data_IF_578198430844
#
_entry.id   IF_578198430844
#
_cell.length_a   1.000
_cell.length_b   1.000
_cell.length_c   1.000
_cell.angle_alpha   90.00
_cell.angle_beta   90.00
_cell.angle_gamma   90.00
#
_symmetry.space_group_name_H-M   'P 1'
#
loop_
_entity.id
_entity.type
_entity.pdbx_description
1 polymer ?
#
# COMPACT_ATOMS: atom_id res chain seq x y z
N UNK A 1 27.37 -5.87 -16.26
CA UNK A 1 27.15 -6.69 -16.08
C UNK A 1 27.74 -7.12 -14.71
N UNK A 2 29.36 -7.53 -14.12
CA UNK A 2 29.88 -7.65 -13.05
C UNK A 2 29.60 -6.76 -12.01
N UNK A 3 29.29 -5.17 -12.20
CA UNK A 3 28.56 -4.57 -11.31
C UNK A 3 27.38 -4.85 -10.38
N UNK A 4 26.22 -4.96 -11.66
CA UNK A 4 24.80 -5.28 -11.22
C UNK A 4 24.98 -6.83 -10.41
N UNK A 5 25.91 -7.66 -11.22
CA UNK A 5 25.29 -9.30 -10.25
C UNK A 5 26.41 -8.52 -8.69
N UNK A 6 28.04 -7.92 -8.62
CA UNK A 6 27.37 -7.91 -7.14
C UNK A 6 26.74 -7.25 -6.08
N UNK A 7 25.91 -6.13 -6.76
CA UNK A 7 25.47 -5.53 -6.15
C UNK A 7 23.78 -6.24 -5.87
N UNK A 8 23.36 -7.32 -6.80
CA UNK A 8 22.51 -8.02 -6.91
C UNK A 8 21.37 -7.43 -7.48
N UNK A 9 21.45 -6.46 -8.40
CA UNK A 9 20.86 -5.41 -9.14
C UNK A 9 20.25 -6.15 -10.55
N UNK A 10 19.21 -6.28 -10.81
CA UNK A 10 18.46 -6.40 -12.18
C UNK A 10 18.18 -5.08 -12.83
N UNK A 11 18.65 -5.39 -13.78
CA UNK A 11 18.15 -4.48 -14.95
C UNK A 11 16.95 -4.63 -15.88
N UNK A 12 15.51 -4.36 -15.87
CA UNK A 12 14.59 -4.76 -17.12
C UNK A 12 14.00 -4.21 -17.61
N UNK A 13 14.35 -4.26 -19.13
CA UNK A 13 14.17 -2.96 -20.15
C UNK A 13 12.33 -3.08 -20.26
N UNK A 14 11.95 -2.29 -20.46
CA UNK A 14 10.14 -2.56 -20.79
C UNK A 14 9.56 -3.46 -21.57
N UNK A 15 10.46 -4.81 -22.44
CA UNK A 15 9.97 -4.85 -22.79
C UNK A 15 10.04 -6.50 -21.92
N UNK A 16 10.61 -6.69 -20.59
CA UNK A 16 10.60 -7.65 -19.88
C UNK A 16 9.20 -8.04 -19.69
N UNK A 17 9.13 -9.43 -19.23
CA UNK A 17 7.90 -9.87 -18.17
C UNK A 17 7.66 -9.84 -16.78
N UNK A 18 8.91 -9.22 -16.46
CA UNK A 18 8.66 -9.03 -14.85
C UNK A 18 9.01 -7.09 -15.05
N UNK A 19 9.15 -6.18 -15.74
CA UNK A 19 8.79 -4.98 -15.83
C UNK A 19 7.21 -4.93 -15.56
N UNK A 20 7.21 -4.02 -14.39
CA UNK A 20 5.55 -3.69 -14.28
C UNK A 20 4.75 -3.16 -15.48
N UNK A 21 3.67 -3.55 -15.63
CA UNK A 21 2.78 -3.12 -16.76
C UNK A 21 2.25 -1.78 -16.53
N UNK A 22 1.81 -1.29 -14.99
CA UNK A 22 1.13 -0.43 -14.74
C UNK A 22 2.09 0.77 -14.81
N UNK A 23 3.61 0.49 -14.40
CA UNK A 23 4.73 1.84 -14.90
C UNK A 23 4.23 1.81 -16.92
N UNK A 24 4.60 1.10 -17.54
CA UNK A 24 3.97 0.80 -18.89
C UNK A 24 3.13 1.95 -19.20
N UNK A 25 1.80 2.25 -18.43
CA UNK A 25 0.74 3.33 -18.76
C UNK A 25 1.18 4.72 -18.56
N UNK A 26 2.74 4.95 -17.89
CA UNK A 26 2.61 6.29 -17.66
C UNK A 26 2.88 7.11 -18.77
N UNK A 27 3.01 8.55 -19.48
CA UNK A 27 3.69 8.73 -20.54
C UNK A 27 5.21 8.98 -20.77
N UNK A 28 6.01 9.12 -19.64
CA UNK A 28 7.33 9.14 -19.54
C UNK A 28 7.93 7.76 -18.83
N UNK A 29 7.57 6.38 -18.85
CA UNK A 29 7.96 4.85 -18.32
C UNK A 29 9.58 4.93 -18.46
N UNK A 30 10.47 4.81 -17.39
CA UNK A 30 11.46 3.98 -17.73
C UNK A 30 12.45 3.08 -18.91
N UNK A 31 12.83 3.41 -20.22
CA UNK A 31 12.84 2.39 -20.76
C UNK A 31 13.74 1.26 -19.89
N UNK A 32 14.35 1.57 -18.96
CA UNK A 32 15.39 0.86 -18.05
C UNK A 32 15.04 1.03 -16.70
N UNK A 33 14.52 -0.04 -16.11
CA UNK A 33 14.28 0.22 -14.63
C UNK A 33 15.39 -1.02 -13.76
N UNK A 34 16.35 -0.55 -12.99
CA UNK A 34 16.88 -0.80 -12.05
C UNK A 34 16.03 -1.31 -10.78
N UNK A 35 16.36 -2.82 -10.00
CA UNK A 35 15.73 -3.61 -9.24
C UNK A 35 16.60 -4.25 -8.07
N UNK A 36 16.40 -4.39 -7.00
CA UNK A 36 17.26 -4.90 -6.28
C UNK A 36 16.17 -5.59 -4.74
N UNK A 37 16.37 -6.77 -5.06
CA UNK A 37 14.95 -7.32 -4.70
C UNK A 37 14.34 -8.10 -4.94
N UNK A 38 13.00 -7.74 -4.95
CA UNK A 38 11.41 -8.54 -5.06
C UNK A 38 10.69 -7.76 -5.03
N UNK A 39 9.99 -7.05 -6.73
CA UNK A 39 8.93 -6.67 -7.30
C UNK A 39 7.86 -7.06 -6.77
N UNK A 40 6.44 -6.50 -6.47
CA UNK A 40 5.29 -7.17 -6.11
C UNK A 40 5.09 -8.24 -7.43
N UNK A 41 4.20 -9.00 -7.19
CA UNK A 41 3.62 -9.66 -8.50
C UNK A 41 2.60 -8.74 -8.93
N UNK A 42 2.21 -9.11 -10.73
CA UNK A 42 1.52 -8.16 -11.16
C UNK A 42 0.20 -7.55 -10.77
N UNK A 43 -0.58 -8.59 -10.24
CA UNK A 43 -1.86 -8.32 -9.81
C UNK A 43 -1.71 -8.16 -7.93
N UNK A 44 -0.77 -7.53 -7.54
CA UNK A 44 -0.89 -7.08 -6.34
C UNK A 44 -0.54 -5.51 -6.65
N UNK A 45 -1.94 -5.65 -5.33
CA UNK A 45 -2.16 -3.55 -5.79
C UNK A 45 -0.83 -2.75 -4.92
N UNK A 46 -0.43 -1.74 -5.62
CA UNK A 46 0.23 -0.54 -5.02
C UNK A 46 -0.23 0.57 -4.51
N UNK A 47 -0.14 1.24 -3.12
CA UNK A 47 -0.39 2.28 -2.88
C UNK A 47 0.99 3.68 -2.74
N UNK A 48 1.08 4.34 -3.19
CA UNK A 48 2.25 5.46 -3.22
C UNK A 48 2.00 6.67 -1.64
N UNK A 49 2.39 6.34 -0.85
CA UNK A 49 2.60 6.97 0.25
C UNK A 49 3.69 8.58 0.40
N UNK A 50 3.45 9.26 0.64
CA UNK A 50 4.28 10.82 0.21
C UNK A 50 3.66 11.98 1.41
N UNK A 51 4.67 12.42 1.65
CA UNK A 51 4.62 13.85 2.33
C UNK A 51 5.61 14.22 2.99
N UNK A 52 5.55 15.33 3.78
CA UNK A 52 6.39 16.47 4.27
C UNK A 52 7.66 15.25 5.27
N UNK A 53 9.51 16.06 5.21
CA UNK A 53 10.49 15.95 5.38
C UNK A 53 10.52 15.73 6.99
N UNK A 54 9.47 16.66 7.47
CA UNK A 54 9.60 16.79 9.38
C UNK A 54 8.33 17.03 9.18
N UNK A 55 7.96 15.63 9.71
CA UNK A 55 6.16 15.36 10.15
C UNK A 55 5.95 15.64 11.71
N UNK A 56 4.53 16.35 11.76
CA UNK A 56 3.95 16.26 13.09
C UNK A 56 4.13 15.24 13.66
N UNK A 57 3.59 15.28 14.95
CA UNK A 57 3.30 13.85 15.79
C UNK A 57 2.13 13.24 15.39
N UNK A 58 1.25 13.70 14.85
CA UNK A 58 0.00 13.58 14.36
C UNK A 58 -0.01 12.42 12.60
N UNK A 59 1.04 13.58 11.71
CA UNK A 59 1.04 13.17 10.55
C UNK A 59 1.73 11.69 10.31
N UNK A 60 2.81 11.54 11.90
CA UNK A 60 3.50 10.11 11.70
C UNK A 60 2.78 9.00 12.58
N UNK A 61 1.89 9.25 13.63
CA UNK A 61 0.95 8.44 13.99
C UNK A 61 -0.26 7.86 13.03
N UNK A 62 -0.66 8.91 12.22
CA UNK A 62 -1.51 8.20 10.74
C UNK A 62 -0.86 7.47 9.64
N UNK A 63 0.34 8.16 9.56
CA UNK A 63 1.11 7.37 8.64
C UNK A 63 1.39 5.96 9.35
N UNK A 64 1.73 5.86 10.74
CA UNK A 64 1.99 4.59 11.24
C UNK A 64 0.27 3.16 11.19
N UNK A 65 -0.70 4.07 11.87
CA UNK A 65 -1.83 3.23 11.54
C UNK A 65 -2.24 3.17 10.40
N UNK A 66 -2.60 4.15 9.54
CA UNK A 66 -3.02 3.43 7.86
C UNK A 66 -2.04 2.76 7.51
N UNK A 67 -1.42 2.86 7.23
CA UNK A 67 -0.33 2.03 6.65
C UNK A 67 -0.01 0.77 7.15
N UNK A 68 0.10 0.41 8.79
CA UNK A 68 -0.39 -0.74 9.13
C UNK A 68 -1.48 -1.92 8.33
N UNK A 69 -2.59 -0.98 8.33
CA UNK A 69 -3.54 -1.93 7.83
C UNK A 69 -3.69 -1.88 6.27
N UNK A 70 -3.09 -0.86 5.64
CA UNK A 70 -3.15 -1.19 4.01
C UNK A 70 -1.98 -2.64 3.57
N UNK A 71 -1.17 -2.76 4.99
CA UNK A 71 0.01 -4.03 4.58
C UNK A 71 -0.67 -4.92 4.78
N UNK A 72 -1.21 -5.34 6.07
CA UNK A 72 -2.07 -6.20 6.21
C UNK A 72 -3.29 -6.58 5.56
N UNK A 73 -4.26 -5.66 4.67
CA UNK A 73 -4.56 -6.04 3.80
C UNK A 73 -3.75 -6.28 2.16
N UNK A 74 -2.64 -6.53 2.39
CA UNK A 74 -1.78 -6.73 1.34
C UNK A 74 -1.75 -5.45 0.36
N UNK A 75 -1.78 -4.54 0.46
CA UNK A 75 -1.23 -3.27 -0.07
C UNK A 75 0.17 -3.38 0.07
N UNK A 76 0.65 -3.45 -1.41
CA UNK A 76 2.41 -2.65 -1.35
C UNK A 76 2.98 -1.07 -1.16
N UNK A 77 3.21 -0.97 -0.43
CA UNK A 77 3.60 0.31 -0.19
C UNK A 77 4.78 0.96 -1.25
N UNK A 78 4.72 2.03 -1.63
CA UNK A 78 5.27 2.52 -2.57
C UNK A 78 5.84 3.93 -1.96
N UNK A 79 7.47 4.15 -1.66
CA UNK A 79 7.56 5.58 -1.40
C UNK A 79 9.07 5.87 -1.86
N UNK A 80 9.40 7.53 -1.15
CA UNK A 80 10.87 7.56 -2.11
C UNK A 80 12.15 7.15 -0.86
N UNK A 81 11.68 6.76 -0.05
CA UNK A 81 12.94 6.71 0.85
C UNK A 81 13.20 7.77 1.48
N UNK A 82 12.66 8.94 1.34
CA UNK A 82 12.76 10.50 2.10
C UNK A 82 12.84 10.31 3.28
N UNK A 83 13.26 11.30 4.15
CA UNK A 83 13.13 11.63 5.51
C UNK A 83 11.88 11.76 5.60
N UNK A 84 11.06 11.67 6.95
CA UNK A 84 9.30 11.58 7.20
C UNK A 84 8.56 11.02 7.21
N UNK A 85 8.03 10.97 5.86
CA UNK A 85 6.44 10.55 6.13
C UNK A 85 7.11 9.23 4.73
N UNK A 86 7.99 9.47 4.16
CA UNK A 86 8.56 8.50 3.22
C UNK A 86 8.96 6.80 4.36
N UNK A 87 9.88 7.44 4.86
CA UNK A 87 10.76 6.51 6.20
C UNK A 87 9.78 5.98 7.09
N UNK A 88 8.57 6.68 7.59
CA UNK A 88 7.60 6.22 8.37
C UNK A 88 6.39 4.93 7.56
N UNK A 89 6.10 5.61 6.55
CA UNK A 89 5.55 4.54 5.99
C UNK A 89 6.23 3.20 5.42
N UNK A 90 7.32 2.96 4.98
CA UNK A 90 8.43 2.31 4.95
C UNK A 90 8.40 1.13 5.79
N UNK A 91 8.45 1.82 7.13
CA UNK A 91 8.70 1.20 8.48
C UNK A 91 7.64 0.61 8.70
N UNK A 92 6.44 1.48 8.96
CA UNK A 92 4.87 0.57 9.06
C UNK A 92 4.61 -0.37 8.58
N UNK A 93 5.16 -0.58 7.42
CA UNK A 93 4.39 -1.30 6.20
C UNK A 93 5.50 -2.93 7.00
N UNK A 94 7.11 -2.48 7.02
CA UNK A 94 7.36 -3.82 7.46
C UNK A 94 7.32 -4.18 8.99
N UNK A 95 6.97 -3.68 9.99
CA UNK A 95 6.61 -3.64 11.20
C UNK A 95 5.08 -4.37 10.97
N UNK A 96 4.31 -4.32 10.13
CA UNK A 96 2.86 -4.75 10.01
C UNK A 96 3.60 -6.39 8.73
N UNK A 97 4.76 -6.30 8.61
CA UNK A 97 4.88 -7.76 7.79
C UNK A 97 4.23 -7.66 6.29
N UNK A 98 4.17 -6.68 5.90
CA UNK A 98 4.12 -5.86 4.41
C UNK A 98 4.92 -6.05 3.64
N UNK A 99 4.79 -5.93 2.22
CA UNK A 99 5.90 -5.15 1.31
C UNK A 99 6.07 -4.11 1.10
N UNK A 100 6.77 -3.28 0.50
CA UNK A 100 7.26 -2.21 0.01
C UNK A 100 8.53 -1.95 -0.50
N UNK A 101 8.34 -1.01 -1.83
CA UNK A 101 9.07 -0.59 -2.59
C UNK A 101 9.95 1.14 -2.57
N UNK A 102 10.80 1.02 -2.40
CA UNK A 102 11.45 2.12 -2.68
C UNK A 102 12.07 2.98 -4.00
N UNK A 103 11.52 3.88 -4.33
CA UNK A 103 11.98 4.20 -5.39
C UNK A 103 12.90 5.01 -5.30
N UNK A 104 14.18 5.09 -5.91
CA UNK A 104 15.47 6.14 -5.79
C UNK A 104 16.07 7.41 -6.69
N UNK A 105 16.31 8.63 -6.32
CA UNK A 105 16.63 9.55 -7.47
C UNK A 105 17.79 9.23 -7.70
N UNK A 106 18.73 8.04 -7.66
CA UNK A 106 20.18 7.83 -7.18
C UNK A 106 20.54 6.36 -7.93
N UNK A 107 21.34 5.97 -8.24
CA UNK A 107 21.80 4.57 -8.58
C UNK A 107 21.80 3.84 -7.10
N UNK A 108 21.08 2.35 -7.67
CA UNK A 108 20.46 1.85 -6.27
C UNK A 108 22.16 1.22 -5.17
N UNK A 109 23.66 1.43 -5.89
CA UNK A 109 24.65 1.14 -4.32
C UNK A 109 24.61 2.63 -3.85
N UNK A 110 23.80 3.72 -4.08
CA UNK A 110 24.25 4.51 -3.51
C UNK A 110 22.45 5.08 -2.52
N UNK A 111 22.15 4.61 -0.71
CA UNK A 111 21.55 4.95 0.03
C UNK A 111 21.57 6.52 0.21
N UNK A 112 20.37 6.84 -0.24
CA UNK A 112 20.22 8.68 0.24
C UNK A 112 18.84 8.46 0.79
N UNK A 113 18.66 9.68 1.74
CA UNK A 113 19.81 10.14 3.19
C UNK A 113 20.45 8.55 3.47
N UNK A 114 21.50 9.14 3.97
CA UNK A 114 22.47 8.01 4.75
C UNK A 114 21.98 6.87 5.79
N UNK A 115 21.42 8.40 6.71
CA UNK A 115 20.17 7.60 7.87
C UNK A 115 19.47 6.20 7.70
N UNK A 116 19.17 5.99 6.19
CA UNK A 116 18.32 5.35 6.53
C UNK A 116 18.65 3.92 5.36
N UNK A 117 20.36 3.76 5.78
CA UNK A 117 20.86 2.86 5.07
C UNK A 117 20.24 1.30 6.01
N UNK A 118 19.89 0.89 7.13
CA UNK A 118 19.16 0.49 7.71
C UNK A 118 18.07 -0.42 7.12
N UNK A 119 16.82 1.08 6.76
CA UNK A 119 15.76 1.11 6.64
C UNK A 119 15.83 0.28 4.82
N UNK A 120 16.87 1.05 4.23
CA UNK A 120 16.82 0.14 3.25
C UNK A 120 17.29 -1.04 2.24
N UNK A 121 18.02 -1.69 3.56
CA UNK A 121 18.23 -3.09 3.96
C UNK A 121 16.91 -4.05 4.28
N UNK A 122 16.29 -3.35 4.90
CA UNK A 122 15.21 -4.30 5.43
C UNK A 122 13.99 -4.23 4.24
N UNK A 123 14.62 -3.14 3.41
CA UNK A 123 12.96 -3.39 2.16
C UNK A 123 13.81 -4.69 1.07
N UNK A 124 15.11 -4.35 1.28
CA UNK A 124 15.23 -5.45 0.00
C UNK A 124 15.18 -6.90 0.84
N UNK A 125 14.82 -6.99 2.09
CA UNK A 125 14.19 -8.57 2.69
C UNK A 125 12.96 -8.43 2.16
N UNK A 126 11.78 -8.22 2.68
CA UNK A 126 10.71 -8.33 1.92
C UNK A 126 9.68 -7.13 0.85
N UNK A 127 10.70 -6.69 0.13
CA UNK A 127 10.15 -5.93 -1.38
C UNK A 127 11.29 -5.86 -2.32
N UNK A 128 11.27 -4.70 -2.75
CA UNK A 128 13.02 -3.70 -3.81
C UNK A 128 12.98 -2.62 -3.56
N UNK A 129 13.97 -2.11 -3.66
CA UNK A 129 14.46 -0.88 -4.47
C UNK A 129 14.69 -1.18 -6.06
N UNK A 130 14.11 0.23 -6.20
CA UNK A 130 14.10 0.78 -7.60
C UNK A 130 14.58 1.89 -8.23
N UNK A 131 15.24 1.94 -9.44
CA UNK A 131 15.64 3.39 -9.89
C UNK A 131 15.77 3.06 -11.49
N UNK A 132 15.17 4.70 -12.25
CA UNK A 132 15.62 4.24 -13.50
C UNK A 132 17.61 4.94 -13.62
N UNK A 133 18.09 4.69 -12.48
CA UNK A 133 19.19 5.73 -12.80
C UNK A 133 20.39 4.44 -12.85
N UNK A 134 21.48 4.02 -13.39
CA UNK A 134 22.30 3.35 -13.67
C UNK A 134 23.26 3.04 -12.19
N UNK A 135 23.78 1.74 -11.70
CA UNK A 135 24.91 2.09 -10.50
C UNK A 135 26.07 3.20 -10.80
N UNK A 136 26.17 4.15 -9.73
CA UNK A 136 27.51 4.91 -9.57
C UNK A 136 27.16 6.27 -9.67
N UNK A 137 25.33 6.36 -10.29
CA UNK A 137 24.71 7.86 -10.00
C UNK A 137 24.62 8.52 -8.54
N UNK A 138 25.21 9.87 -8.40
CA UNK A 138 25.16 10.12 -7.46
C UNK A 138 23.72 10.88 -7.04
N UNK A 139 22.90 11.00 -5.56
CA UNK A 139 21.41 11.40 -5.55
C UNK A 139 21.57 13.37 -6.03
N UNK A 140 21.03 13.55 -6.70
CA UNK A 140 20.49 15.36 -7.20
C UNK A 140 19.92 15.59 -7.14
N UNK A 141 19.56 16.94 -6.47
CA UNK A 141 18.16 17.71 -6.36
C UNK A 141 17.69 17.24 -7.29
N UNK A 142 17.51 17.90 -8.48
CA UNK A 142 17.23 17.46 -9.60
C UNK A 142 16.19 16.46 -9.94
N UNK A 143 17.28 15.54 -9.75
CA UNK A 143 16.63 13.72 -9.86
C UNK A 143 15.36 13.45 -8.74
N UNK A 144 15.27 13.82 -7.44
CA UNK A 144 13.94 13.20 -6.81
C UNK A 144 12.79 14.20 -7.26
N UNK A 145 12.38 14.61 -8.08
CA UNK A 145 11.13 15.04 -8.94
C UNK A 145 10.85 14.60 -9.98
N UNK A 146 11.98 13.87 -10.49
CA UNK A 146 11.63 13.30 -11.89
C UNK A 146 11.41 12.03 -11.32
N UNK A 147 12.07 11.29 -10.66
CA UNK A 147 11.76 9.38 -9.85
C UNK A 147 10.22 10.09 -9.22
N UNK A 148 9.70 11.26 -8.80
CA UNK A 148 8.35 10.97 -8.21
C UNK A 148 7.05 10.14 -9.54
N UNK A 149 7.43 10.48 -10.77
CA UNK A 149 6.88 9.89 -11.29
C UNK A 149 6.29 8.31 -11.72
N UNK A 150 7.74 7.62 -11.05
CA UNK A 150 7.92 6.27 -11.16
C UNK A 150 6.94 5.85 -9.68
N UNK A 151 6.74 6.75 -8.77
CA UNK A 151 6.16 6.30 -7.53
C UNK A 151 4.64 6.10 -7.72
N UNK A 152 3.97 7.05 -8.42
CA UNK A 152 2.48 7.36 -8.79
C UNK A 152 2.55 6.05 -9.87
N UNK A 153 3.22 5.55 -10.77
CA UNK A 153 2.88 5.12 -12.34
C UNK A 153 3.32 3.54 -11.89
N UNK A 154 4.04 3.25 -10.49
CA UNK A 154 3.80 1.96 -9.95
C UNK A 154 2.83 1.13 -9.21
N UNK A 155 2.02 2.75 -8.94
CA UNK A 155 0.58 2.89 -7.68
C UNK A 155 -0.56 2.68 -8.39
N UNK A 156 -1.47 2.44 -7.72
CA UNK A 156 -3.08 2.43 -8.22
C UNK A 156 -3.60 3.67 -7.80
N UNK A 157 -2.63 4.48 -6.65
CA UNK A 157 -3.57 6.07 -6.27
C UNK A 157 -1.79 6.80 -5.27
N UNK A 158 -1.79 7.63 -5.08
CA UNK A 158 -1.18 8.53 -4.14
C UNK A 158 -2.06 9.05 -2.69
N UNK A 159 -0.85 8.58 -1.74
CA UNK A 159 -1.94 9.36 -0.27
C UNK A 159 -0.90 10.31 0.32
N UNK A 160 -1.16 11.49 0.31
CA UNK A 160 -0.79 12.69 1.04
C UNK A 160 -0.95 12.54 2.21
N UNK A 161 0.15 12.28 3.48
CA UNK A 161 -0.43 12.59 4.16
C UNK A 161 -0.34 13.76 4.81
N UNK A 162 0.81 14.71 4.69
CA UNK A 162 1.42 16.30 5.67
C UNK A 162 1.79 16.96 4.44
N UNK A 163 1.65 18.06 3.83
CA UNK A 163 2.35 18.78 2.97
C UNK A 163 1.91 20.24 3.51
N UNK A 164 2.62 20.76 3.23
CA UNK A 164 2.86 22.68 3.60
C UNK A 164 2.53 22.93 1.59
N UNK A 165 2.27 24.09 1.69
CA UNK A 165 1.91 24.90 0.29
C UNK A 165 3.45 24.62 -0.85
N UNK A 166 4.27 24.31 -0.66
CA UNK A 166 5.40 24.35 -1.28
C UNK A 166 6.26 22.79 -0.81
N UNK A 167 5.27 21.65 -0.56
CA UNK A 167 5.91 20.53 -0.19
C UNK A 167 6.14 19.78 -1.99
N UNK A 168 6.90 19.72 -1.92
CA UNK A 168 7.74 18.55 -3.16
C UNK A 168 6.68 16.95 -2.89
N UNK A 169 5.87 16.98 -2.05
CA UNK A 169 4.96 16.15 -1.91
C UNK A 169 3.52 16.25 -2.96
N UNK A 170 3.20 18.00 -2.82
CA UNK A 170 2.47 18.10 -3.98
C UNK A 170 2.40 18.05 -5.60
N UNK A 171 3.96 17.60 -5.62
CA UNK A 171 4.46 17.34 -6.98
C UNK A 171 4.13 15.75 -7.57
N UNK A 172 4.14 14.96 -6.83
CA UNK A 172 3.74 13.57 -6.97
C UNK A 172 2.46 13.30 -6.83
N UNK A 173 1.40 14.39 -6.25
CA UNK A 173 -0.12 14.25 -6.32
C UNK A 173 -0.46 14.57 -7.69
N UNK A 174 0.08 15.63 -8.16
CA UNK A 174 -0.49 16.20 -9.33
C UNK A 174 -0.01 15.60 -10.35
N UNK A 175 1.24 14.69 -10.50
CA UNK A 175 2.09 13.80 -11.87
C UNK A 175 0.70 12.42 -11.19
N UNK A 176 0.36 12.30 -10.15
CA UNK A 176 -0.77 11.64 -10.22
C UNK A 176 -1.95 11.50 -11.10
N UNK A 177 -2.35 12.25 -10.92
CA UNK A 177 -3.34 13.09 -11.43
C UNK A 177 -3.35 12.89 -12.85
N UNK A 178 -2.29 13.34 -13.42
CA UNK A 178 -1.57 13.44 -15.14
C UNK A 178 -1.24 12.09 -15.54
N UNK A 179 -1.27 10.85 -14.60
CA UNK A 179 -1.07 9.52 -14.72
C UNK A 179 -2.32 8.87 -14.59
N UNK A 180 -3.67 9.26 -14.25
CA UNK A 180 -4.84 8.68 -14.08
C UNK A 180 -4.49 8.01 -12.89
N UNK A 181 -4.23 8.16 -11.78
CA UNK A 181 -4.12 7.30 -10.55
C UNK A 181 -5.11 8.63 -9.70
N UNK A 182 -5.66 7.70 -8.53
CA UNK A 182 -6.06 8.30 -7.49
C UNK A 182 -5.41 8.75 -6.34
N UNK A 183 -5.71 10.13 -6.30
CA UNK A 183 -5.06 10.90 -5.56
C UNK A 183 -6.16 11.11 -4.11
N UNK A 184 -5.75 11.27 -2.53
CA UNK A 184 -6.03 11.11 -1.31
C UNK A 184 -5.25 12.03 -0.59
N UNK A 185 -5.65 11.66 0.81
CA UNK A 185 -5.25 13.12 1.07
C UNK A 185 -6.00 12.96 2.54
N UNK A 186 -4.71 13.19 3.72
CA UNK A 186 -5.16 13.05 4.85
C UNK A 186 -5.81 14.63 5.52
N UNK A 187 -6.84 14.80 5.55
CA UNK A 187 -7.34 16.14 6.45
C UNK A 187 -6.47 16.46 7.57
N UNK A 188 -6.29 17.58 7.68
CA UNK A 188 -5.73 18.54 8.94
C UNK A 188 -6.29 19.84 9.42
N UNK A 189 -5.77 20.43 10.44
CA UNK A 189 -5.99 21.26 11.41
C UNK A 189 -5.74 22.31 9.84
N UNK A 190 -6.98 23.60 9.81
CA UNK A 190 -6.58 25.22 9.08
C UNK A 190 -5.74 25.71 9.64
N UNK A 191 -5.21 25.60 10.82
CA UNK A 191 -4.35 25.88 11.27
C UNK A 191 -2.70 25.61 11.69
N UNK A 192 -2.47 24.49 10.96
CA UNK A 192 -1.39 23.57 11.26
C UNK A 192 -0.90 23.83 9.34
N UNK A 193 0.51 24.53 9.31
CA UNK A 193 1.23 25.03 8.12
C UNK A 193 1.01 23.39 7.51
N UNK A 194 1.35 22.14 8.21
CA UNK A 194 2.00 21.00 8.01
C UNK A 194 0.45 20.11 6.89
N UNK A 195 -0.51 21.01 7.70
CA UNK A 195 -1.88 20.64 6.14
C UNK A 195 -2.60 21.20 5.35
N UNK A 196 -2.30 22.42 5.05
CA UNK A 196 -2.62 23.21 3.96
C UNK A 196 -2.47 22.66 2.68
N UNK A 197 -1.47 22.03 2.05
CA UNK A 197 -1.24 21.48 1.11
C UNK A 197 -2.18 20.49 0.74
N UNK A 198 -2.38 19.47 1.69
CA UNK A 198 -3.62 18.32 1.96
C UNK A 198 -4.56 18.49 1.64
N UNK A 199 -4.91 19.25 2.43
CA UNK A 199 -6.38 20.32 3.01
C UNK A 199 -6.89 20.82 1.27
N UNK A 200 -5.53 21.65 0.69
CA UNK A 200 -6.07 22.20 -0.83
C UNK A 200 -6.60 21.07 -1.88
N UNK A 201 -5.23 20.02 -2.16
CA UNK A 201 -5.89 18.81 -2.27
C UNK A 201 -7.28 18.84 -2.51
N UNK A 202 -7.74 17.83 -1.27
CA UNK A 202 -9.32 17.68 -0.81
C UNK A 202 -10.04 18.57 -1.72
N UNK A 203 -9.78 20.31 -1.29
CA UNK A 203 -10.57 21.14 -2.09
C UNK A 203 -10.81 21.54 -3.94
N UNK A 204 -9.56 20.87 -4.23
CA UNK A 204 -9.02 20.62 -5.44
C UNK A 204 -9.47 19.29 -6.35
N UNK A 205 -10.20 18.13 -5.17
CA UNK A 205 -10.93 16.80 -5.97
C UNK A 205 -10.19 15.62 -5.28
N UNK A 206 -9.38 15.70 -4.60
CA UNK A 206 -8.96 14.55 -4.13
C UNK A 206 -9.39 14.08 -3.11
N UNK A 207 -9.73 12.74 -3.05
CA UNK A 207 -10.42 12.06 -2.20
C UNK A 207 -9.68 12.21 -0.55
N UNK A 208 -10.27 12.85 -0.18
CA UNK A 208 -10.49 12.56 2.10
C UNK A 208 -10.30 11.48 2.21
N UNK A 209 -9.83 10.84 3.33
CA UNK A 209 -9.09 9.73 3.76
C UNK A 209 -9.42 9.76 5.59
N UNK A 210 -9.96 9.64 5.85
CA UNK A 210 -10.07 9.60 7.29
C UNK A 210 -9.20 7.98 8.18
N UNK A 211 -9.49 6.38 7.28
CA UNK A 211 -8.57 5.62 7.43
C UNK A 211 -8.56 4.87 6.24
N UNK A 212 -8.10 3.23 6.50
CA UNK A 212 -7.57 2.96 4.95
C UNK A 212 -8.80 2.56 4.55
N UNK A 213 -9.82 2.33 5.09
CA UNK A 213 -11.35 1.71 4.40
C UNK A 213 -11.69 2.88 2.85
N UNK A 214 -11.78 3.92 3.38
CA UNK A 214 -12.10 4.75 2.39
C UNK A 214 -10.89 4.84 1.11
N UNK A 215 -9.59 4.35 1.03
CA UNK A 215 -8.95 4.12 0.48
C UNK A 215 -8.85 2.89 -0.56
N UNK A 216 -9.36 1.58 0.53
CA UNK A 216 -9.82 0.37 -0.12
C UNK A 216 -11.19 0.56 -1.25
N UNK A 217 -12.12 1.19 -0.30
CA UNK A 217 -13.42 1.54 -1.39
C UNK A 217 -13.36 2.28 -2.68
N UNK A 218 -12.69 3.71 -2.55
CA UNK A 218 -12.31 4.20 -3.78
C UNK A 218 -11.66 3.00 -4.81
N UNK A 219 -10.40 2.59 -4.11
CA UNK A 219 -9.58 1.50 -5.67
C UNK A 219 -10.42 0.58 -5.82
N UNK A 220 -11.64 -0.07 -5.46
CA UNK A 220 -12.51 -0.78 -5.27
C UNK A 220 -12.11 -2.20 -4.87
N UNK A 221 -11.29 -2.49 -4.09
CA UNK A 221 -10.22 -3.36 -3.97
C UNK A 221 -10.81 -4.25 -2.26
N UNK A 222 -11.89 -3.56 -1.44
CA UNK A 222 -13.22 -4.08 -0.71
C UNK A 222 -13.30 -5.39 -0.63
N UNK A 223 -13.75 -5.81 -1.97
CA UNK A 223 -14.17 -7.43 -2.19
C UNK A 223 -13.02 -8.25 -2.85
N UNK A 224 -12.04 -7.58 -2.94
CA UNK A 224 -10.86 -8.58 -3.47
C UNK A 224 -10.12 -8.95 -2.44
N UNK A 225 -9.88 -8.34 -1.39
CA UNK A 225 -8.88 -8.48 -0.43
C UNK A 225 -9.89 -9.56 0.96
N UNK A 226 -10.88 -8.78 0.98
CA UNK A 226 -12.08 -10.17 1.13
C UNK A 226 -12.40 -11.47 0.54
N UNK A 227 -12.39 -11.82 -0.78
CA UNK A 227 -11.75 -12.73 -1.50
C UNK A 227 -10.67 -13.44 -0.79
N UNK A 228 -9.89 -12.58 -1.25
CA UNK A 228 -7.96 -13.19 -1.11
C UNK A 228 -8.47 -13.53 0.54
N UNK A 229 -8.75 -12.86 1.68
CA UNK A 229 -9.08 -13.39 2.79
C UNK A 229 -9.62 -14.78 3.16
N UNK A 230 -10.49 -15.43 1.74
CA UNK A 230 -11.65 -16.24 2.22
C UNK A 230 -10.81 -17.47 1.35
N UNK A 231 -10.16 -16.81 0.47
CA UNK A 231 -8.96 -18.10 -0.29
C UNK A 231 -8.24 -18.46 0.74
N UNK A 232 -7.72 -17.65 1.71
CA UNK A 232 -6.87 -17.89 2.53
C UNK A 232 -6.85 -19.50 3.61
N UNK A 233 -8.55 -19.20 3.83
CA UNK A 233 -8.88 -20.11 4.26
C UNK A 233 -9.57 -21.71 4.04
N UNK A 234 -8.81 -21.52 2.43
CA UNK A 234 -9.07 -22.52 1.39
C UNK A 234 -10.43 -23.22 2.40
N UNK A 235 -11.96 -22.67 1.44
CA UNK A 235 -13.35 -23.29 2.08
C UNK A 235 -13.15 -24.68 1.35
N UNK A 236 -14.16 -25.34 2.15
CA UNK A 236 -14.25 -26.91 1.72
C UNK A 236 -15.33 -26.40 0.38
N UNK A 237 -16.49 -25.53 0.18
CA UNK A 237 -17.41 -25.67 -0.58
C UNK A 237 -18.01 -24.06 -0.73
N UNK A 238 -18.53 -24.09 -1.58
CA UNK A 238 -19.50 -23.09 -1.79
C UNK A 238 -19.99 -22.21 -0.64
N UNK A 239 -20.60 -23.65 0.33
CA UNK A 239 -21.29 -23.17 1.42
C UNK A 239 -20.23 -21.96 2.33
N UNK A 240 -19.61 -22.93 2.40
CA UNK A 240 -17.91 -22.12 3.61
C UNK A 240 -17.83 -20.59 3.28
N UNK A 241 -17.67 -21.10 1.41
CA UNK A 241 -17.43 -19.25 1.09
C UNK A 241 -18.21 -18.53 1.21
N UNK A 242 -19.91 -19.03 1.27
CA UNK A 242 -20.69 -18.09 1.26
C UNK A 242 -21.02 -17.57 2.47
N UNK A 243 -20.82 -18.16 4.02
CA UNK A 243 -20.86 -17.72 5.30
C UNK A 243 -19.65 -17.38 5.13
N UNK A 244 -18.32 -16.97 5.19
CA UNK A 244 -17.07 -16.57 5.06
C UNK A 244 -17.04 -14.92 4.57
N UNK A 245 -17.91 -15.26 3.49
CA UNK A 245 -17.98 -13.29 3.12
C UNK A 245 -18.85 -12.44 3.93
N UNK A 246 -19.76 -13.27 4.73
CA UNK A 246 -20.40 -12.64 5.83
C UNK A 246 -20.02 -12.15 7.06
N UNK A 247 -18.63 -12.72 7.26
CA UNK A 247 -18.04 -12.44 8.41
C UNK A 247 -17.12 -11.70 8.35
N UNK A 248 -16.44 -10.79 9.26
CA UNK A 248 -15.82 -10.03 9.44
C UNK A 248 -15.27 -9.51 11.17
N UNK A 249 -14.28 -8.82 11.28
CA UNK A 249 -14.33 -8.45 12.71
C UNK A 249 -14.97 -7.62 13.47
N UNK A 250 -16.15 -7.11 12.74
CA UNK A 250 -17.44 -6.95 13.13
C UNK A 250 -18.48 -7.56 13.62
N UNK A 251 -19.19 -7.70 14.63
CA UNK A 251 -20.51 -8.82 15.02
C UNK A 251 -21.68 -9.01 14.19
N UNK A 252 -21.57 -10.04 13.33
CA UNK A 252 -22.32 -10.20 12.50
C UNK A 252 -23.15 -11.00 12.92
N UNK A 253 -25.24 -10.46 13.30
CA UNK A 253 -25.78 -11.71 13.35
C UNK A 253 -26.44 -12.98 12.23
N UNK A 254 -26.60 -14.45 13.64
CA UNK A 254 -26.92 -15.67 12.38
C UNK A 254 -27.68 -14.57 11.43
N UNK A 255 -28.96 -14.45 11.76
CA UNK A 255 -29.93 -14.47 10.73
C UNK A 255 -29.51 -13.29 9.07
N UNK A 256 -28.62 -12.30 9.71
CA UNK A 256 -28.31 -11.46 8.71
C UNK A 256 -27.25 -12.46 7.69
N UNK A 257 -26.42 -13.60 8.22
CA UNK A 257 -25.86 -13.87 7.74
C UNK A 257 -26.40 -14.81 7.00
N UNK A 258 -27.72 -15.66 7.38
CA UNK A 258 -28.28 -16.46 6.83
C UNK A 258 -29.01 -15.43 5.42
N UNK A 259 -29.41 -13.81 5.58
CA UNK A 259 -29.91 -12.87 4.47
C UNK A 259 -28.76 -12.60 3.48
N UNK A 260 -27.47 -12.49 3.85
CA UNK A 260 -26.52 -12.20 2.69
C UNK A 260 -25.69 -13.81 2.25
N UNK A 261 -25.89 -14.95 2.99
CA UNK A 261 -25.42 -15.93 2.31
C UNK A 261 -26.73 -16.34 1.20
N UNK A 262 -27.81 -16.27 1.81
CA UNK A 262 -29.26 -16.80 1.03
C UNK A 262 -28.89 -18.51 1.27
N UNK A 263 -28.54 -18.85 2.62
CA UNK A 263 -28.19 -20.28 2.49
C UNK A 263 -29.53 -20.29 3.65
N UNK A 264 -30.19 -21.70 4.16
CA UNK A 264 -30.89 -21.79 5.12
C UNK A 264 -30.26 -21.88 6.62
N UNK A 265 -31.14 -21.72 7.74
CA UNK A 265 -30.83 -21.49 8.79
C UNK A 265 -29.63 -22.77 9.70
N UNK A 266 -30.47 -23.88 8.85
CA UNK A 266 -29.27 -24.92 9.08
C UNK A 266 -27.93 -25.22 8.62
N UNK A 267 -27.94 -24.77 7.72
CA UNK A 267 -26.83 -24.81 6.65
C UNK A 267 -25.92 -23.56 7.54
N UNK A 268 -26.12 -22.70 7.87
CA UNK A 268 -25.46 -21.41 8.58
C UNK A 268 -24.80 -22.23 9.64
N UNK A 269 -25.85 -22.59 10.23
CA UNK A 269 -25.28 -23.36 12.22
C UNK A 269 -24.75 -23.85 11.80
N UNK A 270 -24.55 -24.99 11.02
CA UNK A 270 -24.06 -26.14 11.16
C UNK A 270 -22.43 -25.61 10.35
N UNK A 271 -22.39 -24.97 9.04
CA UNK A 271 -20.79 -24.60 9.10
C UNK A 271 -20.48 -23.70 9.57
N UNK A 272 -20.83 -22.60 10.29
CA UNK A 272 -20.63 -21.78 11.44
C UNK A 272 -20.16 -22.87 12.60
N UNK A 273 -20.16 -23.18 13.11
CA UNK A 273 -19.67 -24.50 14.16
C UNK A 273 -18.78 -25.34 13.77
N UNK A 274 -18.71 -25.74 12.30
CA UNK A 274 -17.95 -26.08 11.54
C UNK A 274 -16.34 -25.06 11.36
N UNK A 275 -16.37 -24.14 11.23
CA UNK A 275 -15.33 -22.38 10.93
C UNK A 275 -15.06 -22.58 12.51
N UNK A 276 -15.88 -22.37 13.71
CA UNK A 276 -15.45 -22.31 15.46
C UNK A 276 -14.54 -23.10 15.38
N UNK A 277 -14.91 -24.68 14.95
CA UNK A 277 -14.02 -25.99 15.70
C UNK A 277 -12.47 -25.58 14.78
N UNK A 278 -12.53 -25.05 13.46
CA UNK A 278 -11.15 -24.79 12.97
C UNK A 278 -10.37 -23.91 13.49
N UNK A 279 -11.34 -22.80 14.38
CA UNK A 279 -10.60 -21.46 14.99
C UNK A 279 -10.86 -20.32 13.79
N UNK A 280 -11.71 -20.67 12.80
CA UNK A 280 -11.91 -19.17 11.52
C UNK A 280 -12.59 -18.62 11.75
N UNK A 281 -13.68 -19.16 12.70
CA UNK A 281 -15.10 -17.88 13.05
C UNK A 281 -14.79 -17.77 14.79
N UNK A 282 -15.99 -17.19 15.40
CA UNK A 282 -15.84 -17.14 16.78
C UNK A 282 -17.49 -16.49 16.90
N UNK A 283 -17.96 -16.98 17.77
CA UNK A 283 -19.15 -16.80 18.37
C UNK A 283 -18.44 -15.81 19.61
N UNK A 284 -19.26 -14.73 19.72
CA UNK A 284 -19.09 -13.17 20.54
C UNK A 284 -20.32 -12.52 21.36
N UNK A 285 -21.46 -13.58 21.47
CA UNK A 285 -22.48 -13.52 22.55
C UNK A 285 -23.75 -12.68 21.55
N UNK A 286 -24.97 -13.73 21.60
CA UNK A 286 -26.43 -13.46 20.86
C UNK A 286 -26.06 -13.12 19.73
N UNK A 287 -25.86 -14.85 19.61
CA UNK A 287 -25.53 -15.21 17.75
C UNK A 287 -25.18 -14.50 17.06
N UNK A 288 -24.48 -13.52 17.31
CA UNK A 288 -23.41 -12.89 16.57
C UNK A 288 -21.78 -13.54 16.62
N UNK A 289 -21.43 -13.27 14.96
CA UNK A 289 -20.46 -14.43 15.06
C UNK A 289 -19.03 -12.77 14.49
N UNK A 290 -17.97 -13.59 14.57
CA UNK A 290 -16.96 -12.62 13.72
C UNK A 290 -15.88 -13.59 13.31
N UNK A 291 -15.13 -13.22 12.42
CA UNK A 291 -14.08 -13.90 11.79
C UNK A 291 -12.81 -13.77 12.48
N UNK A 292 -12.44 -15.02 13.08
CA UNK A 292 -10.93 -15.10 14.22
C UNK A 292 -10.05 -14.71 13.15
N UNK A 293 -9.41 -13.59 14.00
CA UNK A 293 -7.76 -13.26 13.62
C UNK A 293 -6.66 -14.76 14.13
N UNK A 294 -5.99 -14.52 13.08
CA UNK A 294 -4.67 -15.59 12.73
C UNK A 294 -3.90 -14.90 14.14
N UNK A 295 -3.56 -15.62 15.05
CA UNK A 295 -2.08 -15.44 15.91
C UNK A 295 -0.86 -15.52 14.95
#
# INVERSE_FOLDING_TARGET
MEKLERYKVKALVYEDPLYPSRLKEIYDYPPVLYVRGSLPAEDEPCLAIVGTRRPTIYGRQVTEEIVADLARSRITIVSGLARGIDSVAHRAALDAEGKTVAVFGSGLDIVYPGENAKLAQAIMEHGALVSEYPLGVKPKAENFPLRNRIMSGLSLGVLVVEAGERSGALITAHQALEQNREVFAIPGSILSPASQGTNRLIQEGAKLVRNYADILQELNLTIVIQQAAIAEFSPADEIESAILRQLSSEPNHIDEICRGSGLSMPQVSSTLAMLELKGIARQVGNMNYVLARRN
#
